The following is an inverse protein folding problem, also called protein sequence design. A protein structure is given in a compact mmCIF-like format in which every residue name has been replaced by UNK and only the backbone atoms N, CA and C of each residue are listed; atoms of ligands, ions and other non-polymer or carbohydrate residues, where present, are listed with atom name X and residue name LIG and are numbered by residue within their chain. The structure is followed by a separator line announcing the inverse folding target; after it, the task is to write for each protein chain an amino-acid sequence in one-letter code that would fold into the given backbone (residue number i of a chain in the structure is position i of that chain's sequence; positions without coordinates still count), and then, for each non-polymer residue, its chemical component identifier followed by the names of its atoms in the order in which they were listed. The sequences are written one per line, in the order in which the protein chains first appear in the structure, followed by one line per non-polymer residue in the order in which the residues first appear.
data_IF_834089271782
#
_entry.id   IF_834089271782
#
_cell.length_a   1.000
_cell.length_b   1.000
_cell.length_c   1.000
_cell.angle_alpha   90.00
_cell.angle_beta   90.00
_cell.angle_gamma   90.00
#
_symmetry.space_group_name_H-M   'P 1'
#
loop_
_entity.id
_entity.type
_entity.pdbx_description
1 polymer ?
#
# COMPACT_ATOMS: atom_id res chain seq x y z
N UNK A 1 15.40 3.54 -12.56
CA UNK A 1 14.81 2.32 -12.31
C UNK A 1 13.21 1.57 -12.80
N UNK A 2 13.27 0.36 -13.18
CA UNK A 2 11.90 0.78 -13.84
C UNK A 2 10.75 1.34 -12.78
N UNK A 3 11.19 0.94 -11.54
CA UNK A 3 9.97 1.23 -10.69
C UNK A 3 9.77 3.21 -10.65
N UNK A 4 11.02 3.73 -10.94
CA UNK A 4 10.85 5.21 -10.86
C UNK A 4 9.90 5.30 -12.41
N UNK A 5 10.50 5.24 -13.53
CA UNK A 5 9.67 5.09 -14.70
C UNK A 5 8.42 4.91 -14.63
N UNK A 6 7.86 3.24 -14.04
CA UNK A 6 6.15 3.05 -13.72
C UNK A 6 5.53 4.35 -13.01
N UNK A 7 6.39 4.71 -11.75
CA UNK A 7 5.48 6.07 -10.96
C UNK A 7 5.68 7.41 -11.74
N UNK A 8 6.28 7.59 -12.76
CA UNK A 8 6.16 8.60 -13.40
C UNK A 8 5.21 8.66 -14.07
N UNK A 9 5.36 7.37 -14.83
CA UNK A 9 3.78 7.22 -16.18
C UNK A 9 2.33 6.98 -15.35
N UNK A 10 2.59 6.50 -14.07
CA UNK A 10 1.22 6.67 -13.17
C UNK A 10 0.35 7.57 -12.50
N UNK A 11 1.82 8.71 -12.45
CA UNK A 11 1.34 9.97 -11.96
C UNK A 11 -0.31 10.90 -12.94
N UNK A 12 0.63 10.39 -14.53
CA UNK A 12 -0.48 11.19 -15.05
C UNK A 12 -1.78 10.20 -15.60
N UNK A 13 -1.77 9.51 -14.41
CA UNK A 13 -3.34 8.75 -14.70
C UNK A 13 -4.63 9.11 -13.92
N UNK A 14 -5.97 9.61 -14.83
CA UNK A 14 -6.87 9.85 -14.06
C UNK A 14 -6.54 8.94 -12.04
N UNK A 15 -7.55 10.28 -11.71
CA UNK A 15 -7.35 9.38 -10.00
C UNK A 15 -6.27 9.88 -9.27
N UNK A 16 -5.40 9.51 -9.72
CA UNK A 16 -3.99 9.44 -8.54
C UNK A 16 -3.39 9.91 -8.16
N UNK A 17 -2.83 10.39 -6.80
CA UNK A 17 -2.71 11.63 -6.43
C UNK A 17 -0.80 11.02 -5.96
N UNK A 18 -0.17 11.94 -6.15
CA UNK A 18 1.37 11.81 -5.73
C UNK A 18 1.49 12.59 -4.34
N UNK A 19 2.33 11.74 -3.52
CA UNK A 19 2.25 13.12 -2.42
C UNK A 19 4.03 13.31 -2.20
N UNK A 20 3.85 13.94 -1.44
CA UNK A 20 5.44 14.83 -1.25
C UNK A 20 6.49 13.64 -1.56
N UNK A 21 6.09 12.47 -0.54
CA UNK A 21 6.99 11.41 -0.10
C UNK A 21 7.52 10.43 -1.29
N UNK A 22 6.65 10.66 -2.45
CA UNK A 22 7.02 10.00 -3.72
C UNK A 22 5.57 8.68 -3.76
N UNK A 23 5.05 8.70 -3.13
CA UNK A 23 4.38 7.69 -2.76
C UNK A 23 2.74 8.15 -3.60
N UNK A 24 1.94 7.42 -4.53
CA UNK A 24 1.11 7.13 -4.76
C UNK A 24 0.06 6.53 -4.39
N UNK A 25 -1.41 7.04 -4.76
CA UNK A 25 -2.57 6.39 -4.39
C UNK A 25 -3.90 7.06 -5.15
N UNK A 26 -4.64 6.08 -4.69
CA UNK A 26 -5.78 5.85 -6.01
C UNK A 26 -7.30 5.46 -4.77
N UNK A 27 -8.34 6.43 -4.93
CA UNK A 27 -9.09 5.54 -3.78
C UNK A 27 -10.01 4.97 -4.85
N UNK A 28 -10.20 3.69 -4.60
CA UNK A 28 -11.17 2.92 -5.08
C UNK A 28 -12.61 3.22 -4.52
N UNK A 29 -12.62 3.44 -3.36
CA UNK A 29 -14.01 3.24 -2.93
C UNK A 29 -13.57 4.33 -1.29
N UNK A 30 -14.41 5.24 -0.79
CA UNK A 30 -14.62 6.11 0.17
C UNK A 30 -15.07 5.47 1.47
N UNK A 31 -14.13 5.47 2.53
CA UNK A 31 -15.06 4.37 3.45
C UNK A 31 -15.47 5.91 4.67
N UNK A 32 -16.42 5.63 5.87
CA UNK A 32 -17.15 6.65 6.18
C UNK A 32 -16.93 6.64 7.99
N UNK A 33 -16.27 5.53 8.34
CA UNK A 33 -15.70 5.16 9.77
C UNK A 33 -14.44 5.99 9.97
N UNK A 34 -13.89 5.80 11.18
CA UNK A 34 -12.90 6.00 12.00
C UNK A 34 -11.62 5.68 11.20
N UNK A 35 -11.02 7.24 11.43
CA UNK A 35 -9.52 6.81 10.66
C UNK A 35 -8.58 6.91 11.54
N UNK A 36 -7.21 5.69 11.25
CA UNK A 36 -6.80 5.15 12.16
C UNK A 36 -5.47 6.30 12.37
N UNK A 37 -4.97 6.27 13.77
CA UNK A 37 -3.50 7.12 13.79
C UNK A 37 -2.32 5.75 13.41
N UNK A 38 -1.01 6.71 13.64
CA UNK A 38 0.24 6.23 13.12
C UNK A 38 0.81 4.87 14.02
N UNK A 39 -0.09 5.56 15.67
CA UNK A 39 -0.09 4.28 16.61
C UNK A 39 -0.73 3.50 16.74
N UNK A 40 -1.97 3.16 15.76
CA UNK A 40 -3.25 2.19 15.79
C UNK A 40 -2.73 0.68 15.29
N UNK A 41 -3.76 -0.43 16.05
CA UNK A 41 -3.42 -1.57 15.14
C UNK A 41 -4.66 -1.47 14.03
N UNK A 42 -4.78 -1.93 12.67
CA UNK A 42 -5.86 -2.21 12.10
C UNK A 42 -6.23 -3.38 11.75
N UNK A 43 -7.23 -3.77 10.81
CA UNK A 43 -7.70 -5.02 10.45
C UNK A 43 -7.83 -4.59 8.72
N UNK A 44 -6.89 -5.51 7.99
CA UNK A 44 -7.32 -5.09 6.75
C UNK A 44 -6.99 -6.64 6.02
N UNK A 45 -8.24 -6.26 4.76
CA UNK A 45 -7.31 -6.90 3.59
C UNK A 45 -6.85 -6.27 2.46
N UNK A 46 -5.71 -7.27 2.49
CA UNK A 46 -5.06 -6.22 1.29
C UNK A 46 -4.12 -7.44 -0.08
N UNK A 47 -3.30 -7.16 -0.75
CA UNK A 47 -2.76 -7.80 -1.91
C UNK A 47 -1.65 -7.30 -2.65
N UNK A 48 -0.55 -7.73 -2.07
CA UNK A 48 0.67 -7.01 -2.50
C UNK A 48 1.08 -7.16 -4.01
N UNK A 49 1.40 -6.34 -4.83
CA UNK A 49 1.80 -7.11 -6.33
C UNK A 49 3.17 -6.02 -6.61
N UNK A 50 4.04 -6.73 -7.34
CA UNK A 50 5.02 -5.65 -8.35
C UNK A 50 4.79 -5.24 -9.52
N UNK A 51 5.17 -4.48 -9.67
CA UNK A 51 4.52 -3.63 -10.97
C UNK A 51 4.59 -4.15 -12.45
N UNK A 52 5.09 -5.37 -12.59
CA UNK A 52 5.01 -6.67 -13.72
C UNK A 52 3.51 -7.20 -13.29
N UNK A 53 2.88 -6.76 -12.02
CA UNK A 53 1.17 -7.83 -11.65
C UNK A 53 1.60 -9.30 -11.16
N UNK A 54 3.18 -9.55 -10.72
CA UNK A 54 3.41 -10.57 -10.19
C UNK A 54 2.83 -9.94 -8.80
N UNK A 55 1.86 -11.23 -8.23
CA UNK A 55 1.65 -11.02 -6.64
C UNK A 55 2.25 -11.91 -5.60
N UNK A 56 2.31 -11.28 -4.82
CA UNK A 56 4.11 -11.41 -4.17
C UNK A 56 3.17 -11.87 -2.02
N UNK A 57 2.01 -11.03 -1.92
CA UNK A 57 1.54 -11.29 -0.77
C UNK A 57 -0.07 -11.26 -1.48
N UNK A 58 -1.43 -11.55 -0.44
CA UNK A 58 -2.75 -11.46 -0.14
C UNK A 58 -3.36 -12.29 0.69
N UNK A 59 -4.42 -11.07 1.84
CA UNK A 59 -4.65 -11.67 2.47
C UNK A 59 -6.34 -12.51 1.90
N UNK A 60 -6.34 -11.84 0.95
CA UNK A 60 -7.84 -12.40 0.63
C UNK A 60 -7.43 -13.97 -0.06
N UNK A 61 -6.50 -14.48 -0.40
CA UNK A 61 -5.87 -15.61 -0.96
C UNK A 61 -5.88 -16.58 0.35
N UNK A 62 -5.55 -16.19 1.33
CA UNK A 62 -5.84 -16.93 3.00
C UNK A 62 -6.93 -17.14 3.46
N UNK A 63 -8.03 -15.87 2.93
CA UNK A 63 -9.37 -16.04 3.79
C UNK A 63 -9.65 -15.16 4.58
N UNK A 64 -8.80 -14.65 5.08
CA UNK A 64 -8.73 -13.80 6.37
C UNK A 64 -8.19 -12.52 6.20
N UNK A 65 -8.69 -11.64 6.64
CA UNK A 65 -7.94 -10.29 7.37
C UNK A 65 -6.66 -10.43 7.68
N UNK A 66 -5.92 -9.28 7.64
CA UNK A 66 -4.62 -9.50 8.21
C UNK A 66 -4.64 -8.16 9.44
N UNK A 67 -4.07 -8.35 10.74
CA UNK A 67 -4.40 -7.49 11.84
C UNK A 67 -2.68 -7.09 12.21
N UNK A 68 -2.52 -5.42 11.82
CA UNK A 68 -0.87 -5.38 12.11
C UNK A 68 -0.77 -3.54 12.71
N UNK A 69 0.18 -3.46 13.50
CA UNK A 69 0.25 -2.14 13.95
C UNK A 69 0.65 -0.69 12.80
N UNK A 70 0.78 -0.31 13.01
CA UNK A 70 0.34 0.85 11.84
C UNK A 70 2.47 1.02 11.51
N UNK A 71 2.91 0.84 13.08
CA UNK A 71 4.37 1.32 13.35
C UNK A 71 4.98 0.17 13.03
N UNK A 72 4.41 -1.00 12.30
CA UNK A 72 5.77 -2.33 12.39
C UNK A 72 5.73 -2.47 10.85
N UNK A 73 4.92 -1.92 10.13
CA UNK A 73 4.93 -2.03 8.62
C UNK A 73 5.64 -1.42 7.96
N UNK A 74 6.05 -1.19 6.40
CA UNK A 74 6.76 -0.57 5.76
C UNK A 74 6.22 1.09 5.74
N UNK A 75 7.12 2.21 5.52
CA UNK A 75 6.64 3.52 5.56
C UNK A 75 5.83 3.88 4.82
N UNK A 76 5.36 3.19 3.54
CA UNK A 76 4.19 3.32 2.53
C UNK A 76 3.16 2.80 3.42
N UNK A 77 3.30 1.91 4.07
CA UNK A 77 1.54 1.47 4.38
C UNK A 77 1.57 2.30 5.69
N UNK A 78 2.16 2.81 6.32
CA UNK A 78 2.17 3.41 7.85
C UNK A 78 1.95 4.97 7.47
N UNK A 79 2.20 5.28 6.35
CA UNK A 79 1.69 6.59 5.93
C UNK A 79 0.54 6.52 5.10
N UNK A 80 0.41 5.45 4.14
CA UNK A 80 -1.02 5.44 3.68
C UNK A 80 -2.20 4.70 4.33
N UNK A 81 -2.23 3.91 5.11
CA UNK A 81 -3.37 3.17 5.58
C UNK A 81 -4.01 4.89 6.68
N UNK A 82 -3.28 5.90 7.37
CA UNK A 82 -3.91 6.72 7.59
C UNK A 82 -4.75 8.16 6.68
N UNK A 83 -4.76 8.03 5.48
CA UNK A 83 -5.28 8.21 5.12
C UNK A 83 -6.66 8.01 4.62
N UNK A 84 -6.95 6.68 5.08
CA UNK A 84 -7.90 5.62 5.20
C UNK A 84 -9.31 5.83 6.25
N UNK A 85 -10.32 5.88 5.89
CA UNK A 85 -11.46 5.32 6.68
C UNK A 85 -11.69 3.96 7.09
N UNK A 86 -12.60 3.34 7.79
CA UNK A 86 -13.15 2.19 7.75
C UNK A 86 -14.01 2.14 6.78
N UNK A 87 -13.69 1.08 5.69
CA UNK A 87 -14.53 0.44 5.63
C UNK A 87 -13.84 1.03 3.76
N UNK A 88 -13.34 1.79 3.72
CA UNK A 88 -12.50 2.75 1.94
C UNK A 88 -11.65 0.96 1.52
N UNK A 89 -11.71 1.60 0.33
CA UNK A 89 -10.66 0.73 -0.48
C UNK A 89 -9.76 1.66 -1.16
N UNK A 90 -8.55 1.51 -0.56
CA UNK A 90 -7.61 2.34 -2.43
C UNK A 90 -6.51 1.42 -2.53
N UNK A 91 -6.24 1.89 -3.74
CA UNK A 91 -4.37 1.69 -4.36
C UNK A 91 -3.50 2.46 -4.07
N UNK A 92 -2.60 1.51 -3.47
CA UNK A 92 -1.04 2.28 -3.40
C UNK A 92 -0.13 1.72 -3.98
N UNK A 93 0.60 3.18 -4.79
CA UNK A 93 1.62 2.78 -5.26
C UNK A 93 3.12 3.14 -4.45
N UNK A 94 3.90 2.41 -4.10
CA UNK A 94 4.73 2.56 -3.17
C UNK A 94 6.38 2.52 -3.82
N UNK A 95 6.91 3.85 -3.84
CA UNK A 95 8.10 3.64 -4.39
C UNK A 95 8.89 2.50 -3.73
N UNK A 96 10.48 2.64 -3.90
CA UNK A 96 11.20 1.35 -3.42
C UNK A 96 11.93 1.88 -2.01
N UNK A 97 11.93 3.41 -1.55
CA UNK A 97 12.50 4.02 -0.25
C UNK A 97 11.45 4.01 0.68
N UNK A 98 9.90 3.75 0.37
CA UNK A 98 9.04 3.61 1.21
C UNK A 98 8.34 2.12 1.45
N UNK A 99 9.25 1.43 0.85
CA UNK A 99 9.03 0.13 0.54
C UNK A 99 10.10 -1.25 1.15
N UNK A 100 10.99 -2.24 0.54
CA UNK A 100 11.79 -2.78 0.55
C UNK A 100 13.49 -1.78 0.32
N UNK A 101 13.19 -1.55 -0.23
CA UNK A 101 14.57 -0.42 -0.58
C UNK A 101 14.90 -1.33 -1.54
N UNK A 102 16.82 -1.61 -1.06
CA UNK A 102 17.94 -1.73 -2.08
C UNK A 102 18.12 -2.91 -1.99
N UNK A 103 17.53 -3.33 -0.64
CA UNK A 103 17.40 -4.95 -0.10
C UNK A 103 16.10 -5.79 -0.98
N UNK A 104 15.21 -5.45 -1.40
CA UNK A 104 14.36 -6.33 -1.62
C UNK A 104 13.47 -6.76 -0.13
N UNK A 105 13.13 -7.78 -0.76
CA UNK A 105 12.27 -8.69 0.17
C UNK A 105 12.50 -10.35 0.02
N UNK A 106 13.34 -11.18 0.39
CA UNK A 106 13.15 -12.41 0.04
C UNK A 106 13.56 -12.63 -1.29
N UNK A 107 13.00 -14.00 -2.24
CA UNK A 107 12.96 -14.23 -3.20
C UNK A 107 11.88 -13.22 -4.01
N UNK A 108 10.86 -12.88 -3.07
CA UNK A 108 9.72 -12.41 -3.90
C UNK A 108 9.75 -10.95 -4.17
N UNK A 109 10.68 -10.16 -3.94
CA UNK A 109 10.59 -8.68 -3.96
C UNK A 109 11.89 -8.24 -4.17
N UNK A 110 12.18 -8.30 -5.73
CA UNK A 110 13.80 -8.06 -5.70
C UNK A 110 14.32 -6.32 -5.24
N UNK A 111 15.50 -6.16 -5.19
CA UNK A 111 15.71 -5.19 -4.52
C UNK A 111 15.19 -3.39 -5.65
N UNK A 112 15.32 -2.46 -4.71
CA UNK A 112 14.97 -1.36 -5.74
C UNK A 112 13.00 -1.47 -6.29
N UNK A 113 12.44 -2.03 -5.81
CA UNK A 113 11.20 -2.45 -6.52
C UNK A 113 10.05 -1.30 -6.10
N UNK A 114 9.34 -0.97 -6.54
CA UNK A 114 8.24 -0.30 -6.54
C UNK A 114 7.08 -1.22 -6.70
N UNK A 115 6.13 -0.97 -5.52
CA UNK A 115 5.15 -1.92 -5.03
C UNK A 115 3.72 -1.23 -5.12
N UNK A 116 2.75 -2.22 -5.89
CA UNK A 116 1.54 -2.02 -5.57
C UNK A 116 0.78 -2.60 -4.73
N UNK A 117 -0.35 -1.79 -3.94
CA UNK A 117 -1.05 -2.98 -2.97
C UNK A 117 -2.64 -1.98 -2.98
N UNK A 118 -3.55 -3.18 -3.58
CA UNK A 118 -4.33 -2.51 -3.07
C UNK A 118 -5.33 -2.93 -1.51
N UNK A 119 -5.16 -2.43 -0.93
CA UNK A 119 -5.64 -2.40 0.48
C UNK A 119 -7.55 -1.83 1.15
N UNK A 120 -8.16 -2.94 1.66
CA UNK A 120 -8.97 -2.39 2.50
C UNK A 120 -9.50 -2.58 3.51
N UNK A 121 -9.20 -1.25 4.11
CA UNK A 121 -9.55 -0.69 5.77
C UNK A 121 -10.56 -1.60 6.59
N UNK A 122 -10.87 -2.22 7.27
CA UNK A 122 -11.95 -3.15 7.66
C UNK A 122 -12.29 -2.20 9.00
N UNK A 123 -10.99 -2.54 10.24
CA UNK A 123 -11.88 -1.62 11.25
C UNK A 123 -9.99 -1.71 11.81
N UNK A 124 -10.81 -0.16 12.67
CA UNK A 124 -9.61 0.50 13.54
C UNK A 124 -9.71 -0.01 14.81
N UNK A 125 -8.52 -0.55 15.59
CA UNK A 125 -8.89 -1.25 16.46
C UNK A 125 -8.46 -0.55 17.87
#
# INVERSE_FOLDING_TARGET
TMGEAYLKANAAKEGVVTLPSGRQYQVLKEGNGRQPKATDQVRCHYEGMLIDGTMFDSSVQRGEPAVFGLIQVIAGWTEGVQLMKEGAKYRFFIPDNLGYGERGAGQSIPPLSALVFHEELIDVL
#
